data_IF_349568196901
#
_entry.id   IF_349568196901
#
_cell.length_a   1.000
_cell.length_b   1.000
_cell.length_c   1.000
_cell.angle_alpha   90.00
_cell.angle_beta   90.00
_cell.angle_gamma   90.00
#
_symmetry.space_group_name_H-M   'P 1'
#
loop_
_entity.id
_entity.type
_entity.pdbx_description
1 polymer ?
#
# COMPACT_ATOMS: atom_id res chain seq x y z
N UNK A 1 5.62 -6.19 30.64
CA UNK A 1 4.34 -6.91 31.20
C UNK A 1 3.57 -7.32 29.84
N UNK A 2 3.36 -8.40 30.29
CA UNK A 2 2.32 -9.23 29.36
C UNK A 2 1.01 -8.97 29.42
N UNK A 3 0.54 -8.39 27.81
CA UNK A 3 -0.96 -8.20 27.81
C UNK A 3 -1.57 -9.32 27.21
N UNK A 4 -3.11 -9.26 27.47
CA UNK A 4 -3.90 -10.59 27.35
C UNK A 4 -4.56 -9.88 26.43
N UNK A 5 -5.34 -10.19 24.90
CA UNK A 5 -6.39 -9.78 24.02
C UNK A 5 -7.20 -10.58 23.76
N UNK A 6 -8.43 -10.25 23.44
CA UNK A 6 -9.54 -11.03 23.15
C UNK A 6 -9.03 -11.34 21.55
N UNK A 7 -8.95 -10.65 20.88
CA UNK A 7 -8.49 -10.69 19.25
C UNK A 7 -7.20 -9.71 18.91
N UNK A 8 -5.85 -10.81 18.45
CA UNK A 8 -4.77 -9.55 17.92
C UNK A 8 -5.06 -9.77 16.46
N UNK A 9 -4.78 -8.80 15.59
CA UNK A 9 -4.67 -8.71 14.25
C UNK A 9 -3.00 -8.51 13.68
N UNK A 10 -2.90 -9.09 12.96
CA UNK A 10 -1.38 -8.69 12.31
C UNK A 10 -1.22 -8.18 11.21
N UNK A 11 -1.28 -7.19 10.84
CA UNK A 11 -1.47 -6.08 9.55
C UNK A 11 -2.79 -5.49 9.65
N UNK A 12 -2.90 -4.58 8.53
CA UNK A 12 -4.15 -3.23 8.88
C UNK A 12 -4.39 -3.31 7.56
N UNK A 13 -4.04 -4.17 6.70
CA UNK A 13 -4.93 -4.31 5.22
C UNK A 13 -6.32 -4.85 5.46
N UNK A 14 -7.02 -5.82 4.44
CA UNK A 14 -8.13 -6.25 4.59
C UNK A 14 -8.46 -7.19 5.40
N UNK A 15 -7.85 -7.66 6.66
CA UNK A 15 -8.18 -7.87 7.95
C UNK A 15 -8.89 -6.59 8.89
N UNK A 16 -8.55 -5.36 8.89
CA UNK A 16 -9.62 -4.42 9.21
C UNK A 16 -10.52 -4.28 9.17
N UNK A 17 -11.49 -5.36 8.29
CA UNK A 17 -12.98 -5.11 7.80
C UNK A 17 -13.36 -6.02 9.49
N UNK A 18 -12.26 -7.03 10.02
CA UNK A 18 -12.72 -7.63 11.59
C UNK A 18 -12.40 -7.08 12.77
N UNK A 19 -11.84 -5.74 12.61
CA UNK A 19 -11.83 -4.91 13.89
C UNK A 19 -12.85 -4.42 14.17
N UNK A 20 -13.71 -3.56 13.54
CA UNK A 20 -15.06 -2.82 13.19
C UNK A 20 -15.74 -3.50 14.09
N UNK A 21 -16.09 -5.17 13.41
CA UNK A 21 -17.07 -5.66 14.05
C UNK A 21 -16.74 -6.60 15.64
N UNK A 22 -15.34 -6.24 15.55
CA UNK A 22 -15.03 -6.78 17.13
C UNK A 22 -15.42 -5.67 18.28
N UNK A 23 -14.99 -4.09 17.87
CA UNK A 23 -15.23 -3.00 19.13
C UNK A 23 -16.68 -2.87 18.79
N UNK A 24 -17.55 -3.30 17.83
CA UNK A 24 -18.89 -3.30 18.56
C UNK A 24 -19.59 -4.35 19.44
N UNK A 25 -18.80 -5.58 19.42
CA UNK A 25 -18.53 -6.34 20.47
C UNK A 25 -18.35 -6.21 22.17
N UNK A 26 -17.27 -5.19 21.93
CA UNK A 26 -16.73 -4.69 23.48
C UNK A 26 -15.53 -5.55 23.24
N UNK A 27 -14.58 -6.30 22.25
CA UNK A 27 -13.59 -6.37 22.27
C UNK A 27 -12.59 -5.91 22.75
N UNK A 28 -11.74 -6.54 23.95
CA UNK A 28 -10.06 -6.00 23.57
C UNK A 28 -8.84 -6.73 22.88
N UNK A 29 -8.54 -5.37 21.73
CA UNK A 29 -8.04 -5.85 20.93
C UNK A 29 -6.48 -5.56 20.32
N UNK A 30 -5.49 -6.44 20.24
CA UNK A 30 -4.24 -5.64 19.93
C UNK A 30 -4.12 -5.46 17.94
N UNK A 31 -3.63 -4.58 17.66
CA UNK A 31 -3.47 -4.25 16.45
C UNK A 31 -2.05 -4.37 16.09
N UNK A 32 -1.35 -4.94 15.04
CA UNK A 32 0.19 -5.44 15.25
C UNK A 32 0.10 -4.63 13.77
N UNK A 33 1.31 -3.59 13.33
CA UNK A 33 1.74 -3.11 11.85
C UNK A 33 2.52 -3.11 12.03
N UNK A 34 3.90 -3.15 10.81
CA UNK A 34 5.51 -3.17 10.50
C UNK A 34 5.52 -1.76 9.99
N UNK A 35 4.27 -1.50 9.24
CA UNK A 35 4.68 -0.41 8.20
C UNK A 35 3.18 0.88 8.43
N UNK A 36 2.87 1.13 6.85
CA UNK A 36 2.46 2.12 7.37
C UNK A 36 0.58 1.79 7.48
N UNK A 37 -0.61 2.40 8.28
CA UNK A 37 -1.98 1.49 8.14
C UNK A 37 -2.28 1.81 6.98
N UNK A 38 -3.45 0.89 7.06
CA UNK A 38 -4.18 0.62 5.64
C UNK A 38 -3.99 -0.44 4.33
N UNK A 39 -2.89 -1.06 5.17
CA UNK A 39 -2.02 -2.43 3.77
C UNK A 39 -2.28 -1.94 2.50
N UNK A 40 -1.86 -2.50 1.49
CA UNK A 40 -1.34 -2.62 0.25
C UNK A 40 -2.38 -1.96 -0.66
N UNK A 41 -3.74 -1.96 -0.33
CA UNK A 41 -4.15 -1.21 -1.54
C UNK A 41 -4.37 0.27 -1.06
N UNK A 42 -4.13 0.79 -0.11
CA UNK A 42 -4.43 2.19 0.43
C UNK A 42 -2.72 2.61 0.08
N UNK A 43 -1.87 2.24 0.23
CA UNK A 43 -0.64 2.42 0.51
C UNK A 43 0.08 1.84 -0.89
N UNK A 44 -0.08 1.34 -1.68
CA UNK A 44 0.82 0.44 -2.81
C UNK A 44 0.38 -0.32 -3.72
N UNK A 45 -1.28 -0.06 -3.85
CA UNK A 45 -2.15 -1.25 -4.67
C UNK A 45 -3.03 0.32 -5.41
N UNK A 46 -4.57 -0.10 -4.96
CA UNK A 46 -5.43 0.06 -5.68
C UNK A 46 -5.73 2.06 -5.80
N UNK A 47 -5.37 2.89 -4.55
CA UNK A 47 -5.60 4.02 -4.31
C UNK A 47 -4.59 4.26 -5.37
N UNK A 48 -3.23 4.95 -4.93
CA UNK A 48 -2.36 5.10 -5.56
C UNK A 48 -1.81 4.75 -6.96
N UNK A 49 -2.24 3.52 -7.54
CA UNK A 49 -2.88 3.56 -8.99
C UNK A 49 -3.42 4.08 -9.39
N UNK A 50 -4.79 4.32 -8.96
CA UNK A 50 -5.90 4.45 -9.75
C UNK A 50 -5.44 6.47 -9.44
N UNK A 51 -4.82 6.75 -9.00
CA UNK A 51 -4.81 8.70 -8.89
C UNK A 51 -3.81 8.72 -9.95
N UNK A 52 -2.84 7.73 -10.13
CA UNK A 52 -2.35 8.01 -11.76
C UNK A 52 -2.71 7.78 -12.66
N UNK A 53 -3.43 6.15 -12.88
CA UNK A 53 -4.58 6.09 -13.80
C UNK A 53 -5.78 7.28 -14.34
N UNK A 54 -6.25 7.96 -13.28
CA UNK A 54 -6.98 9.08 -13.30
C UNK A 54 -6.48 10.27 -14.35
N UNK A 55 -5.10 10.60 -14.09
CA UNK A 55 -4.19 11.62 -15.09
C UNK A 55 -3.87 10.45 -16.17
N UNK A 56 -4.18 9.79 -16.30
CA UNK A 56 -3.14 8.96 -17.96
C UNK A 56 -4.79 8.96 -18.53
N UNK A 57 -5.92 8.75 -17.81
CA UNK A 57 -7.09 8.60 -18.44
C UNK A 57 -7.13 9.51 -19.21
N UNK A 58 -6.89 11.17 -19.05
CA UNK A 58 -7.47 12.52 -19.42
C UNK A 58 -6.53 12.50 -20.52
N UNK A 59 -5.17 12.41 -20.59
CA UNK A 59 -4.48 12.36 -21.49
C UNK A 59 -4.80 11.47 -22.46
N UNK A 60 -5.42 10.47 -22.40
CA UNK A 60 -6.11 9.54 -23.50
C UNK A 60 -7.38 9.75 -23.91
N UNK A 61 -7.86 10.27 -23.36
CA UNK A 61 -9.28 10.98 -23.66
C UNK A 61 -8.68 12.18 -24.53
N UNK A 62 -7.98 12.84 -24.51
CA UNK A 62 -7.98 14.32 -24.95
C UNK A 62 -7.26 14.14 -26.47
N UNK A 63 -6.21 12.72 -26.75
CA UNK A 63 -5.32 12.32 -27.38
C UNK A 63 -6.74 11.68 -28.71
N UNK A 64 -8.23 10.90 -27.67
CA UNK A 64 -8.65 10.40 -28.40
C UNK A 64 -9.69 11.15 -28.73
N UNK A 65 -10.57 12.29 -28.44
CA UNK A 65 -11.56 13.57 -29.15
C UNK A 65 -11.14 13.90 -30.70
N UNK A 66 -9.80 13.93 -30.86
CA UNK A 66 -9.83 14.41 -32.24
C UNK A 66 -10.11 13.18 -33.05
N UNK A 67 -10.13 12.22 -32.76
CA UNK A 67 -11.01 10.89 -33.78
C UNK A 67 -12.64 11.74 -33.69
N UNK A 68 -13.30 12.51 -32.70
CA UNK A 68 -14.49 13.05 -32.71
C UNK A 68 -14.55 14.05 -33.07
N UNK A 69 -13.84 15.09 -33.94
CA UNK A 69 -13.85 15.96 -34.64
C UNK A 69 -13.26 17.08 -33.45
N UNK A 70 -13.25 16.85 -31.93
CA UNK A 70 -12.61 17.68 -30.80
C UNK A 70 -11.28 17.97 -31.03
N UNK A 71 -11.37 19.40 -31.64
CA UNK A 71 -9.69 20.18 -31.62
C UNK A 71 -8.93 20.21 -30.46
N UNK A 72 -8.27 19.76 -29.90
CA UNK A 72 -7.61 19.64 -28.63
C UNK A 72 -5.99 20.26 -28.69
N UNK A 73 -5.41 20.84 -27.87
CA UNK A 73 -3.82 20.92 -28.19
C UNK A 73 -2.94 19.85 -27.26
N UNK A 74 -1.75 20.33 -27.31
CA UNK A 74 -0.94 18.48 -27.18
C UNK A 74 -1.12 18.41 -25.94
N UNK A 75 -1.12 17.36 -24.83
CA UNK A 75 -1.81 16.87 -23.57
C UNK A 75 -0.67 15.87 -22.96
N UNK A 76 0.23 16.22 -21.99
CA UNK A 76 1.08 16.08 -21.27
C UNK A 76 1.26 15.80 -19.70
N UNK A 77 0.97 14.74 -18.71
CA UNK A 77 1.41 14.59 -17.40
C UNK A 77 2.44 15.78 -16.92
N UNK A 78 2.13 16.50 -16.28
CA UNK A 78 2.75 16.91 -14.54
C UNK A 78 3.17 16.54 -13.87
N UNK A 79 4.02 15.54 -13.90
CA UNK A 79 4.67 14.24 -13.04
C UNK A 79 4.63 14.78 -11.55
N UNK A 80 5.30 16.23 -11.24
CA UNK A 80 5.39 16.42 -9.81
C UNK A 80 3.93 17.01 -9.54
N UNK A 81 2.90 17.59 -10.45
CA UNK A 81 1.46 17.54 -9.30
C UNK A 81 0.91 16.88 -9.02
N UNK A 82 0.97 15.48 -10.49
CA UNK A 82 0.50 13.98 -10.37
C UNK A 82 0.88 13.76 -9.05
N UNK A 83 2.11 13.85 -8.78
CA UNK A 83 2.88 13.01 -7.43
C UNK A 83 2.93 13.97 -5.81
N UNK A 84 2.71 15.10 -6.02
CA UNK A 84 1.91 15.82 -4.65
C UNK A 84 0.74 15.27 -4.48
N UNK A 85 -0.49 15.43 -5.64
CA UNK A 85 -1.94 14.91 -5.03
C UNK A 85 -1.32 13.46 -4.61
N UNK A 86 -0.38 12.39 -5.26
CA UNK A 86 -0.81 11.23 -4.72
C UNK A 86 -0.45 11.18 -3.43
N UNK A 87 0.81 11.51 -3.12
CA UNK A 87 1.31 11.72 -1.69
C UNK A 87 0.59 12.48 -0.42
N UNK A 88 -0.33 13.74 -1.46
CA UNK A 88 -0.45 14.46 -0.35
C UNK A 88 -2.15 13.86 0.51
N UNK A 89 -2.42 12.55 -0.63
CA UNK A 89 -3.77 11.89 -0.06
C UNK A 89 -3.24 10.68 0.76
N UNK A 90 -2.08 9.78 0.59
CA UNK A 90 -1.93 8.63 0.86
C UNK A 90 -1.42 9.03 2.26
N UNK A 91 -0.29 10.03 2.24
CA UNK A 91 0.25 10.18 3.58
C UNK A 91 -0.88 10.32 4.87
N UNK A 92 -1.63 11.42 4.42
CA UNK A 92 -2.73 11.79 5.75
C UNK A 92 -4.03 10.70 5.89
N UNK A 93 -4.23 9.89 4.85
CA UNK A 93 -4.99 8.69 4.80
C UNK A 93 -4.14 7.32 5.75
N UNK A 94 -3.54 7.29 5.78
CA UNK A 94 -2.50 6.02 6.43
C UNK A 94 -2.15 6.54 7.84
N UNK A 95 -1.66 7.63 7.99
CA UNK A 95 -2.01 8.30 9.33
C UNK A 95 -3.38 8.43 10.02
N UNK A 96 -4.67 9.15 9.42
CA UNK A 96 -5.80 8.45 9.65
C UNK A 96 -6.65 7.25 10.10
N UNK A 97 -5.98 6.37 9.40
CA UNK A 97 -6.40 5.60 9.42
C UNK A 97 -5.94 4.55 10.99
N UNK A 98 -4.42 5.17 11.03
CA UNK A 98 -3.92 5.09 12.42
C UNK A 98 -4.26 5.45 13.83
N UNK A 99 -4.93 6.48 13.42
CA UNK A 99 -5.22 7.31 14.79
C UNK A 99 -6.79 7.26 14.98
N UNK A 100 -7.64 7.21 13.76
CA UNK A 100 -8.66 6.18 14.19
C UNK A 100 -8.74 5.05 15.59
N UNK A 101 -7.43 4.31 14.98
CA UNK A 101 -7.90 3.22 15.99
C UNK A 101 -7.37 3.50 16.75
N UNK A 102 -6.70 3.98 17.23
CA UNK A 102 -5.71 4.51 18.51
C UNK A 102 -6.71 5.70 19.39
N UNK A 103 -7.59 6.71 18.71
CA UNK A 103 -8.94 6.73 19.56
C UNK A 103 -10.07 6.00 19.84
N UNK A 104 -9.45 4.67 20.02
CA UNK A 104 -10.63 3.54 20.81
C UNK A 104 -9.89 3.29 22.35
N UNK A 105 -10.66 3.48 23.07
CA UNK A 105 -10.05 2.91 24.06
C UNK A 105 -10.00 1.33 24.42
N UNK A 106 -10.46 0.56 23.83
CA UNK A 106 -10.44 -1.00 23.46
C UNK A 106 -9.61 -2.13 22.74
N UNK A 107 -8.86 -0.35 21.96
CA UNK A 107 -7.52 -1.44 21.29
C UNK A 107 -6.28 -0.40 21.79
N UNK A 108 -5.23 -1.51 21.50
CA UNK A 108 -3.98 -1.84 21.71
C UNK A 108 -3.15 -1.38 20.33
N UNK A 109 -2.29 -0.32 19.93
CA UNK A 109 -1.62 -0.48 18.89
C UNK A 109 -0.17 -0.63 18.95
N UNK A 110 0.13 -1.63 18.37
CA UNK A 110 1.79 -2.07 18.25
C UNK A 110 2.50 -1.92 17.02
N UNK A 111 3.13 -0.63 16.75
CA UNK A 111 4.03 -0.35 16.10
C UNK A 111 4.97 -0.98 15.25
N UNK A 112 4.98 -2.56 14.97
CA UNK A 112 5.88 -3.51 14.93
C UNK A 112 6.14 -4.82 13.97
N UNK A 113 6.73 -5.64 14.71
CA UNK A 113 6.93 -6.99 13.40
C UNK A 113 6.42 -8.11 14.85
N UNK A 114 5.54 -9.01 14.52
CA UNK A 114 5.21 -9.77 15.68
C UNK A 114 6.10 -10.99 14.71
N UNK A 115 6.12 -11.71 15.66
CA UNK A 115 6.89 -13.53 15.98
C UNK A 115 6.14 -14.16 16.72
N UNK A 116 5.41 -15.52 16.12
CA UNK A 116 4.77 -16.42 17.79
C UNK A 116 5.77 -16.91 18.19
N UNK A 117 5.69 -16.91 19.69
CA UNK A 117 6.52 -17.37 20.67
C UNK A 117 5.93 -18.62 20.93
N UNK A 118 4.75 -19.23 21.13
CA UNK A 118 4.14 -20.48 21.41
C UNK A 118 2.49 -20.41 20.47
N UNK A 119 1.70 -21.37 21.14
CA UNK A 119 0.37 -21.78 19.89
C UNK A 119 -0.24 -20.33 20.30
N UNK A 120 -0.17 -19.14 21.01
CA UNK A 120 -1.24 -17.99 21.11
C UNK A 120 -0.56 -16.93 21.45
N UNK A 121 0.86 -16.86 22.06
CA UNK A 121 1.85 -16.02 22.35
C UNK A 121 2.58 -15.15 21.74
N UNK A 122 2.78 -13.90 21.18
CA UNK A 122 3.46 -13.20 20.51
C UNK A 122 4.73 -12.30 21.39
N UNK A 123 5.99 -12.68 20.30
CA UNK A 123 6.41 -11.62 20.67
C UNK A 123 6.42 -10.09 19.24
N UNK A 124 6.88 -8.64 20.18
CA UNK A 124 6.69 -7.51 19.05
C UNK A 124 7.62 -6.75 18.69
N UNK A 125 8.62 -6.95 17.72
CA UNK A 125 9.58 -5.88 17.96
C UNK A 125 9.12 -4.63 17.34
N UNK A 126 9.34 -3.80 18.52
CA UNK A 126 8.66 -2.57 17.98
C UNK A 126 9.57 -1.17 17.01
N UNK A 127 9.20 -0.64 15.89
CA UNK A 127 10.27 0.17 15.63
C UNK A 127 10.42 1.05 16.43
N UNK A 128 10.14 1.31 17.57
CA UNK A 128 11.15 2.27 18.21
C UNK A 128 12.11 1.76 19.00
N UNK A 129 12.38 0.75 18.98
CA UNK A 129 13.41 -0.85 18.92
C UNK A 129 13.16 -1.04 20.43
N UNK A 130 11.90 -0.88 21.39
CA UNK A 130 11.51 -1.17 22.43
C UNK A 130 10.71 -2.52 22.05
N UNK A 131 9.94 -3.70 23.07
CA UNK A 131 10.06 -5.08 22.74
C UNK A 131 8.10 -4.90 23.45
N UNK A 132 7.28 -5.80 23.10
CA UNK A 132 6.16 -6.34 24.37
C UNK A 132 6.08 -7.42 23.54
N UNK A 133 5.49 -8.22 24.66
CA UNK A 133 4.79 -9.50 25.07
C UNK A 133 3.51 -9.57 24.73
N UNK A 134 3.00 -10.34 23.89
CA UNK A 134 1.34 -10.60 24.14
C UNK A 134 0.69 -11.66 23.80
N UNK A 135 -0.60 -11.96 24.06
CA UNK A 135 -1.30 -13.19 23.95
C UNK A 135 -2.15 -12.90 23.70
N UNK A 136 -2.95 -13.87 22.64
CA UNK A 136 -4.73 -13.48 22.16
C UNK A 136 -5.50 -14.54 22.35
N UNK A 137 -6.72 -14.83 22.48
CA UNK A 137 -7.60 -15.74 22.52
C UNK A 137 -7.97 -16.41 20.71
N UNK A 138 -8.04 -15.33 20.33
CA UNK A 138 -7.96 -15.00 18.73
C UNK A 138 -6.86 -14.18 18.13
N UNK A 139 -6.04 -14.89 16.75
CA UNK A 139 -5.23 -14.15 15.62
C UNK A 139 -5.85 -14.46 14.48
N UNK A 140 -5.82 -13.08 14.05
CA UNK A 140 -5.98 -13.06 12.75
C UNK A 140 -4.20 -12.90 11.76
N UNK A 141 -4.46 -13.19 10.84
CA UNK A 141 -3.17 -13.30 9.95
C UNK A 141 -3.21 -12.48 8.89
N UNK A 142 -3.13 -10.84 9.12
CA UNK A 142 -3.79 -10.30 8.18
C UNK A 142 -2.14 -9.64 7.21
N UNK A 143 -0.87 -10.62 6.99
CA UNK A 143 0.30 -10.12 6.85
C UNK A 143 0.32 -9.52 5.51
N UNK A 144 -0.65 -10.13 4.23
CA UNK A 144 -0.27 -9.73 3.23
C UNK A 144 0.42 -10.75 2.35
N UNK A 145 0.57 -10.24 1.07
CA UNK A 145 1.62 -11.41 0.36
C UNK A 145 3.27 -10.39 -0.51
N UNK A 146 3.86 -11.08 -0.43
CA UNK A 146 5.32 -10.46 -1.42
C UNK A 146 4.78 -10.59 -2.36
N UNK A 147 5.61 -9.53 -3.33
CA UNK A 147 5.81 -9.82 -4.87
C UNK A 147 6.49 -11.25 -5.41
N UNK A 148 6.26 -12.03 -6.00
CA UNK A 148 7.16 -13.07 -6.90
C UNK A 148 7.81 -12.18 -8.04
N UNK A 149 9.00 -12.41 -7.52
CA UNK A 149 10.33 -12.24 -8.47
C UNK A 149 10.54 -13.24 -9.48
N UNK A 150 10.42 -13.11 -10.47
CA UNK A 150 10.88 -14.18 -11.46
C UNK A 150 12.35 -14.51 -11.73
N UNK A 151 12.80 -15.68 -11.99
CA UNK A 151 14.47 -15.80 -11.51
C UNK A 151 14.91 -15.65 -13.58
N UNK A 152 15.45 -14.27 -13.65
CA UNK A 152 15.49 -14.00 -14.68
C UNK A 152 17.23 -13.88 -14.79
N UNK A 153 17.86 -14.15 -16.21
CA UNK A 153 19.70 -14.05 -15.95
C UNK A 153 19.80 -12.39 -15.93
N UNK A 154 20.47 -11.78 -15.03
CA UNK A 154 20.84 -10.32 -15.19
C UNK A 154 19.51 -9.51 -14.60
N UNK A 155 18.78 -9.69 -14.09
CA UNK A 155 17.36 -9.41 -13.59
C UNK A 155 17.53 -8.73 -12.42
N UNK A 156 19.20 -8.70 -11.73
CA UNK A 156 19.52 -8.35 -10.51
C UNK A 156 20.29 -7.35 -10.67
N UNK A 157 21.21 -6.99 -11.62
CA UNK A 157 22.31 -6.34 -12.31
C UNK A 157 21.50 -4.95 -12.78
N UNK A 158 20.48 -5.17 -13.64
CA UNK A 158 20.09 -4.61 -14.11
C UNK A 158 19.04 -3.34 -13.54
N UNK A 159 18.66 -3.97 -12.07
CA UNK A 159 17.91 -3.73 -11.69
C UNK A 159 16.20 -3.86 -11.61
N UNK A 160 15.04 -4.14 -10.71
CA UNK A 160 14.20 -3.54 -11.07
C UNK A 160 13.16 -2.63 -10.02
N UNK A 161 11.55 -2.62 -10.52
CA UNK A 161 10.93 -1.91 -9.28
C UNK A 161 9.88 -2.88 -9.52
N UNK A 162 8.91 -3.00 -7.94
CA UNK A 162 7.46 -4.11 -8.56
C UNK A 162 6.94 -2.51 -7.96
N UNK A 163 5.12 -3.12 -7.68
CA UNK A 163 4.53 -2.36 -7.41
C UNK A 163 4.77 -1.82 -5.73
N UNK A 164 5.04 -2.67 -5.25
CA UNK A 164 5.20 -2.15 -3.64
C UNK A 164 6.80 -1.49 -3.32
N UNK A 165 7.57 -1.33 -4.26
CA UNK A 165 9.09 -0.47 -4.03
C UNK A 165 8.67 0.72 -4.67
N UNK A 166 7.83 1.08 -5.91
CA UNK A 166 7.19 1.92 -6.52
C UNK A 166 6.95 2.95 -6.05
N UNK A 167 5.73 2.50 -5.16
CA UNK A 167 4.87 3.03 -3.90
C UNK A 167 5.81 3.43 -3.17
N UNK A 168 7.02 3.03 -2.87
CA UNK A 168 8.26 3.22 -1.29
C UNK A 168 9.23 4.12 -1.69
N UNK A 169 10.32 3.17 -1.76
CA UNK A 169 11.84 4.13 -2.28
C UNK A 169 12.52 4.00 -3.02
N UNK A 170 11.19 3.84 -4.33
CA UNK A 170 11.83 3.80 -5.62
C UNK A 170 10.89 4.18 -6.30
N UNK A 171 10.21 5.30 -6.20
CA UNK A 171 8.77 5.96 -6.26
C UNK A 171 9.99 7.31 -7.41
N UNK A 172 9.26 7.32 -8.89
CA UNK A 172 10.57 8.05 -9.61
C UNK A 172 10.62 9.22 -9.40
N UNK A 173 11.27 10.60 -9.18
CA UNK A 173 10.95 11.96 -9.30
C UNK A 173 10.71 12.49 -10.63
N UNK A 174 10.91 11.56 -11.82
CA UNK A 174 10.20 11.62 -13.25
C UNK A 174 9.76 10.45 -14.08
N UNK A 175 9.01 10.74 -14.85
CA UNK A 175 8.64 9.16 -15.48
C UNK A 175 9.97 8.84 -16.34
N UNK A 176 10.03 7.31 -16.46
CA UNK A 176 11.20 6.73 -17.07
C UNK A 176 11.13 7.04 -18.11
N UNK A 177 12.13 6.78 -18.78
CA UNK A 177 12.68 7.57 -20.40
C UNK A 177 12.38 6.24 -21.05
N UNK A 178 12.11 4.79 -20.27
CA UNK A 178 11.76 3.69 -21.61
C UNK A 178 11.74 3.01 -19.75
N UNK A 179 10.51 1.71 -20.12
CA UNK A 179 10.40 0.89 -19.07
C UNK A 179 10.14 -0.81 -19.57
N UNK A 180 10.24 -1.57 -19.50
CA UNK A 180 9.87 -2.90 -19.78
C UNK A 180 9.32 -3.78 -18.76
N UNK A 181 8.02 -3.80 -18.75
CA UNK A 181 7.35 -4.35 -17.93
C UNK A 181 7.14 -5.90 -18.26
N UNK A 182 7.72 -6.60 -17.08
CA UNK A 182 7.46 -8.30 -17.09
C UNK A 182 6.23 -8.79 -16.67
N UNK A 183 5.05 -9.01 -16.96
CA UNK A 183 3.96 -9.71 -16.94
C UNK A 183 2.82 -8.80 -17.45
N UNK A 184 1.64 -9.27 -17.81
CA UNK A 184 0.50 -8.73 -18.27
C UNK A 184 -1.09 -8.60 -17.68
N UNK A 185 -0.47 -8.86 -16.15
CA UNK A 185 -1.62 -8.76 -15.12
C UNK A 185 -2.02 -7.41 -15.20
N UNK A 186 -3.41 -7.19 -14.08
CA UNK A 186 -3.73 -5.59 -13.98
C UNK A 186 -2.72 -4.78 -13.68
N UNK A 187 -1.47 -4.86 -12.80
CA UNK A 187 -0.95 -4.22 -12.52
C UNK A 187 0.08 -3.36 -13.50
N UNK A 188 0.42 -4.67 -14.11
CA UNK A 188 1.07 -4.18 -15.56
C UNK A 188 0.84 -3.55 -16.50
N UNK A 189 -0.78 -3.63 -16.84
CA UNK A 189 -1.29 -3.12 -17.81
C UNK A 189 -1.54 -1.81 -17.65
N UNK A 190 -1.55 -0.97 -16.00
CA UNK A 190 -2.28 0.20 -15.34
C UNK A 190 -0.94 1.11 -15.48
N UNK A 191 -0.17 0.24 -15.26
CA UNK A 191 1.24 0.79 -15.05
C UNK A 191 2.08 1.34 -16.35
N UNK A 192 1.74 0.03 -17.15
CA UNK A 192 1.90 0.54 -18.90
C UNK A 192 1.15 1.63 -19.29
N UNK A 193 -0.03 1.83 -18.66
CA UNK A 193 -0.92 2.97 -19.30
C UNK A 193 -0.35 4.29 -18.82
N UNK A 194 -0.26 4.27 -17.73
CA UNK A 194 0.13 5.24 -17.00
C UNK A 194 1.56 6.03 -17.48
N UNK A 195 2.79 5.46 -17.59
CA UNK A 195 3.85 5.47 -17.99
C UNK A 195 4.18 5.73 -19.19
N UNK A 196 3.38 5.13 -20.04
CA UNK A 196 2.87 5.21 -21.56
C UNK A 196 2.19 6.94 -21.55
N UNK A 197 1.02 7.45 -21.03
CA UNK A 197 0.60 8.85 -20.72
C UNK A 197 1.59 10.01 -20.37
N UNK A 198 2.36 9.48 -19.33
CA UNK A 198 3.48 10.04 -18.87
C UNK A 198 4.66 10.04 -19.73
N UNK A 199 4.81 9.52 -21.50
CA UNK A 199 5.65 9.95 -22.23
C UNK A 199 6.99 8.75 -22.25
N UNK A 200 6.51 7.70 -21.50
CA UNK A 200 7.76 6.50 -21.40
C UNK A 200 7.25 5.82 -22.63
N UNK A 201 8.74 4.74 -23.40
CA UNK A 201 8.68 4.37 -24.49
C UNK A 201 8.92 2.51 -23.84
#
# INVERSE_FOLDING_TARGET
MHKHYDLVVIGTGAANIVVDAAVRQGLHIAIVEKGKFGGTCLNRGCIPTKILVTAANYVREIKEAERLGVVSGPASINWQTVSDRLWGFLNPASQGTRDYYASMENIDIYEGTASFTGKKDLHIALNNGSQADISGDKIILGTGAKTNIPVLPGLEEAGYVTSESLFGDKYPQKPYNSLIIVGGGPIGCEFGHVFNAAGTK
#
